data_IF_023687677172
#
_entry.id   IF_023687677172
#
_cell.length_a   1.000
_cell.length_b   1.000
_cell.length_c   1.000
_cell.angle_alpha   90.00
_cell.angle_beta   90.00
_cell.angle_gamma   90.00
#
_symmetry.space_group_name_H-M   'P 1'
#
loop_
_entity.id
_entity.type
_entity.pdbx_description
1 polymer ?
#
# COMPACT_ATOMS: atom_id res chain seq x y z
N UNK A 1 2.79 2.59 20.81
CA UNK A 1 1.97 1.12 20.14
C UNK A 1 0.95 1.51 19.44
N UNK A 2 -0.41 2.32 20.54
CA UNK A 2 -1.47 2.95 20.03
C UNK A 2 -1.56 3.87 18.99
N UNK A 3 -0.59 5.01 19.58
CA UNK A 3 -0.04 6.16 18.92
C UNK A 3 0.37 6.27 16.99
N UNK A 4 0.95 5.40 17.57
CA UNK A 4 1.66 5.07 16.45
C UNK A 4 1.09 4.67 15.03
N UNK A 5 -0.21 4.01 15.33
CA UNK A 5 -0.92 3.21 14.33
C UNK A 5 -2.07 4.55 13.90
N UNK A 6 -2.38 5.14 15.32
CA UNK A 6 -3.63 6.29 15.12
C UNK A 6 -2.56 7.32 13.84
N UNK A 7 -1.25 7.91 14.08
CA UNK A 7 -0.82 8.71 13.24
C UNK A 7 -0.63 7.75 11.69
N UNK A 8 -0.38 6.78 11.39
CA UNK A 8 -0.26 5.95 10.24
C UNK A 8 -1.75 6.07 9.57
N UNK A 9 -2.39 5.89 10.36
CA UNK A 9 -3.93 6.14 9.95
C UNK A 9 -4.63 7.12 9.17
N UNK A 10 -4.07 8.44 9.63
CA UNK A 10 -3.94 9.62 9.57
C UNK A 10 -3.48 9.80 8.30
N UNK A 11 -2.11 9.49 8.19
CA UNK A 11 -1.17 9.32 6.92
C UNK A 11 -2.14 8.64 5.98
N UNK A 12 -2.42 7.74 5.97
CA UNK A 12 -3.25 6.91 5.03
C UNK A 12 -4.53 8.25 4.50
N UNK A 13 -5.29 8.21 5.61
CA UNK A 13 -6.28 9.30 5.57
C UNK A 13 -5.68 10.95 4.23
N UNK A 14 -4.88 11.22 4.65
CA UNK A 14 -3.96 12.10 4.32
C UNK A 14 -3.84 11.88 2.88
N UNK A 15 -3.60 10.68 2.01
CA UNK A 15 -3.32 10.06 0.96
C UNK A 15 -4.01 10.11 0.18
N UNK A 16 -5.46 9.41 0.63
CA UNK A 16 -6.57 9.15 0.15
C UNK A 16 -6.57 10.35 -0.29
N UNK A 17 -7.26 11.35 0.76
CA UNK A 17 -7.44 12.82 0.43
C UNK A 17 -6.80 13.35 -1.14
N UNK A 18 -5.61 13.98 -0.44
CA UNK A 18 -5.07 14.30 -1.93
C UNK A 18 -4.89 13.37 -3.19
N UNK A 19 -4.97 12.25 -2.95
CA UNK A 19 -5.16 11.14 -4.31
C UNK A 19 -6.29 11.35 -4.92
N UNK A 20 -7.31 11.87 -4.33
CA UNK A 20 -8.92 12.02 -4.93
C UNK A 20 -9.22 13.40 -5.25
N UNK A 21 -8.46 14.66 -4.54
CA UNK A 21 -8.63 15.89 -4.63
C UNK A 21 -7.65 16.29 -6.32
N UNK A 22 -6.46 16.21 -5.73
CA UNK A 22 -5.44 16.62 -6.95
C UNK A 22 -4.89 16.41 -7.65
N UNK A 23 -4.64 14.46 -7.51
CA UNK A 23 -3.99 13.49 -7.96
C UNK A 23 -2.68 13.68 -7.83
N UNK A 24 -2.32 14.27 -6.79
CA UNK A 24 -0.52 14.43 -6.52
C UNK A 24 -0.78 14.59 -4.93
N UNK A 25 -0.25 13.14 -5.01
CA UNK A 25 0.45 13.35 -3.38
C UNK A 25 1.74 13.58 -2.73
N UNK A 26 2.31 13.99 -2.00
CA UNK A 26 3.61 14.31 -1.86
C UNK A 26 3.97 13.26 -1.28
N UNK A 27 5.41 12.58 -2.11
CA UNK A 27 6.19 11.71 -2.40
C UNK A 27 6.96 11.03 -0.91
N UNK A 28 7.38 12.61 0.38
CA UNK A 28 7.31 12.01 1.51
C UNK A 28 6.60 10.98 2.49
N UNK A 29 5.27 11.34 2.49
CA UNK A 29 4.03 10.41 2.82
C UNK A 29 4.40 8.95 2.59
N UNK A 30 4.87 8.73 1.32
CA UNK A 30 5.00 7.29 1.74
C UNK A 30 6.21 6.60 2.39
N UNK A 31 7.28 7.23 2.56
CA UNK A 31 8.09 6.68 3.09
C UNK A 31 8.02 6.98 4.81
N UNK A 32 7.13 8.11 5.18
CA UNK A 32 6.69 7.43 6.49
C UNK A 32 6.04 6.77 6.85
N UNK A 33 4.53 6.37 5.79
CA UNK A 33 3.98 5.08 5.82
C UNK A 33 4.71 4.07 5.95
N UNK A 34 6.03 3.71 5.47
CA UNK A 34 6.75 2.56 5.65
C UNK A 34 7.02 2.70 7.19
N UNK A 35 7.92 3.73 6.99
CA UNK A 35 8.25 3.76 8.53
C UNK A 35 7.93 3.64 9.78
N UNK A 36 6.64 4.16 9.97
CA UNK A 36 5.80 4.10 10.98
C UNK A 36 4.76 2.58 10.76
N UNK A 37 5.00 1.82 9.49
CA UNK A 37 4.40 0.63 9.57
C UNK A 37 4.88 -0.54 10.17
N UNK A 38 6.82 -0.24 9.56
CA UNK A 38 7.91 -1.58 9.93
C UNK A 38 7.94 -0.88 11.57
N UNK A 39 7.83 0.24 11.96
CA UNK A 39 7.77 0.87 13.59
C UNK A 39 6.76 -0.21 14.35
N UNK A 40 5.93 0.12 13.87
CA UNK A 40 4.53 -1.18 14.20
C UNK A 40 5.14 -2.52 14.56
N UNK A 41 5.83 -3.27 13.52
CA UNK A 41 5.87 -4.47 13.20
C UNK A 41 7.23 -4.84 14.45
N UNK A 42 7.85 -4.01 14.73
CA UNK A 42 8.97 -4.39 15.27
C UNK A 42 8.86 -4.24 17.40
N UNK A 43 7.48 -3.25 17.06
CA UNK A 43 6.65 -3.63 18.58
C UNK A 43 5.97 -4.74 18.62
N UNK A 44 5.67 -6.22 18.10
CA UNK A 44 5.14 -6.91 17.90
C UNK A 44 6.50 -8.14 17.65
N UNK A 45 7.19 -7.97 16.76
CA UNK A 45 8.48 -9.27 16.20
C UNK A 45 9.76 -8.42 16.44
N UNK A 46 10.44 -9.97 17.12
CA UNK A 46 11.81 -9.41 17.00
C UNK A 46 12.91 -8.32 15.40
N UNK A 47 13.99 -7.92 15.40
CA UNK A 47 14.01 -7.74 14.79
C UNK A 47 14.62 -8.04 13.09
N UNK A 48 14.86 -9.36 13.74
CA UNK A 48 15.24 -10.52 12.58
C UNK A 48 14.01 -10.76 11.56
N UNK A 49 12.84 -11.08 12.51
CA UNK A 49 12.14 -11.50 11.81
C UNK A 49 11.56 -10.40 10.91
N UNK A 50 10.89 -9.12 12.02
CA UNK A 50 10.64 -8.02 10.87
C UNK A 50 11.64 -8.11 9.86
N UNK A 51 12.69 -7.80 9.56
CA UNK A 51 13.90 -7.46 8.45
C UNK A 51 13.83 -8.70 7.48
N UNK A 52 13.24 -9.68 7.82
CA UNK A 52 13.10 -10.72 6.84
C UNK A 52 12.08 -10.97 5.89
N UNK A 53 10.50 -10.77 6.55
CA UNK A 53 9.40 -9.88 6.21
C UNK A 53 9.49 -8.70 5.31
N UNK A 54 10.37 -7.75 6.07
CA UNK A 54 10.48 -6.82 5.24
C UNK A 54 10.77 -6.93 3.40
N UNK A 55 12.06 -7.30 4.11
CA UNK A 55 13.57 -8.21 2.52
C UNK A 55 12.28 -8.92 1.49
N UNK A 56 11.44 -10.12 2.42
CA UNK A 56 10.75 -10.84 1.39
C UNK A 56 9.53 -10.24 0.56
N UNK A 57 8.71 -9.44 1.46
CA UNK A 57 7.26 -8.54 0.88
C UNK A 57 8.57 -7.32 -0.34
N UNK A 58 9.57 -7.17 0.26
CA UNK A 58 9.83 -5.75 -0.67
C UNK A 58 10.17 -6.90 -2.24
N UNK A 59 10.70 -7.65 -2.38
CA UNK A 59 11.21 -8.63 -3.23
C UNK A 59 10.10 -9.12 -4.37
N UNK A 60 9.00 -9.26 -3.74
CA UNK A 60 7.67 -9.90 -3.81
C UNK A 60 6.77 -8.83 -4.65
N UNK A 61 7.07 -6.99 -4.12
CA UNK A 61 6.73 -6.20 -4.54
C UNK A 61 7.35 -5.94 -5.82
N UNK A 62 8.94 -5.55 -5.66
CA UNK A 62 9.78 -5.73 -7.26
C UNK A 62 9.18 -7.01 -8.05
N UNK A 63 9.40 -7.66 -7.69
CA UNK A 63 8.99 -8.67 -8.62
C UNK A 63 7.26 -8.32 -9.71
N UNK A 64 6.48 -8.13 -9.22
CA UNK A 64 5.27 -7.68 -9.53
C UNK A 64 5.72 -5.85 -10.32
N UNK A 65 6.22 -5.38 -9.51
CA UNK A 65 6.30 -3.66 -10.71
C UNK A 65 7.34 -4.64 -12.08
N UNK A 66 8.58 -5.25 -11.58
CA UNK A 66 8.98 -5.84 -13.27
C UNK A 66 8.31 -6.56 -13.79
N UNK A 67 7.45 -7.57 -13.48
CA UNK A 67 6.66 -8.02 -14.54
C UNK A 67 5.61 -7.33 -15.08
N UNK A 68 5.13 -6.22 -14.36
CA UNK A 68 4.29 -4.92 -14.64
C UNK A 68 5.28 -4.53 -15.76
N UNK A 69 6.00 -3.99 -15.74
CA UNK A 69 7.54 -3.01 -16.34
C UNK A 69 7.55 -4.09 -17.59
N UNK A 70 8.10 -5.19 -18.06
CA UNK A 70 8.04 -6.21 -18.87
C UNK A 70 6.92 -5.89 -19.70
N UNK A 71 5.91 -6.45 -19.16
CA UNK A 71 4.34 -6.33 -19.88
C UNK A 71 4.01 -4.97 -20.67
N UNK A 72 4.21 -3.69 -19.86
CA UNK A 72 4.02 -2.38 -20.68
C UNK A 72 4.99 -2.36 -21.71
N UNK A 73 6.07 -2.65 -21.49
CA UNK A 73 7.43 -2.82 -22.58
C UNK A 73 6.81 -3.36 -23.85
N UNK A 74 6.27 -4.38 -23.31
CA UNK A 74 5.88 -5.59 -24.48
C UNK A 74 4.64 -5.05 -25.38
N UNK A 75 3.63 -4.73 -25.04
CA UNK A 75 2.39 -3.40 -25.27
C UNK A 75 2.84 -2.39 -26.00
N UNK A 76 4.22 -2.17 -25.53
CA UNK A 76 4.25 -0.60 -26.76
C UNK A 76 3.48 0.75 -25.91
N UNK A 77 3.48 0.52 -24.69
CA UNK A 77 2.38 1.07 -23.72
C UNK A 77 3.55 2.46 -22.95
N UNK A 78 3.30 3.40 -22.87
CA UNK A 78 4.37 4.25 -22.49
C UNK A 78 4.19 4.46 -20.64
N UNK A 79 5.41 3.80 -20.21
CA UNK A 79 5.31 3.56 -18.71
C UNK A 79 5.23 4.76 -17.75
N UNK A 80 5.32 6.00 -18.35
CA UNK A 80 4.68 7.44 -17.68
C UNK A 80 3.43 7.17 -17.68
N UNK A 81 2.79 6.71 -18.21
CA UNK A 81 0.95 6.74 -18.44
C UNK A 81 0.19 6.08 -18.16
N UNK A 82 1.19 4.57 -17.82
CA UNK A 82 0.61 3.75 -17.09
C UNK A 82 0.60 3.19 -15.64
N UNK A 83 1.93 3.62 -15.06
CA UNK A 83 2.09 3.73 -13.66
C UNK A 83 2.04 4.78 -13.23
N UNK A 84 1.58 5.46 -12.07
CA UNK A 84 2.19 6.64 -11.27
C UNK A 84 3.41 6.35 -10.85
N UNK A 85 4.39 6.80 -10.44
CA UNK A 85 5.44 7.44 -9.60
C UNK A 85 5.08 6.89 -8.10
N UNK A 86 4.09 7.66 -7.60
CA UNK A 86 2.88 7.38 -6.67
C UNK A 86 3.04 6.07 -6.03
N UNK A 87 2.43 5.54 -7.30
CA UNK A 87 1.65 4.08 -6.73
C UNK A 87 3.14 3.26 -6.55
N UNK A 88 4.05 3.32 -7.42
CA UNK A 88 4.94 2.55 -7.56
C UNK A 88 5.94 2.84 -5.38
N UNK A 89 5.93 4.06 -5.37
CA UNK A 89 6.32 4.05 -4.15
C UNK A 89 5.62 3.65 -2.79
N UNK A 90 4.18 3.74 -3.06
CA UNK A 90 3.14 3.05 -2.30
C UNK A 90 3.92 1.80 -1.98
N UNK A 91 3.85 0.95 -3.03
CA UNK A 91 3.85 -0.45 -3.03
C UNK A 91 5.46 -0.80 -2.39
N UNK A 92 6.99 0.12 -2.78
CA UNK A 92 7.87 -0.28 -1.72
C UNK A 92 7.80 0.00 -0.14
N UNK A 93 6.89 0.93 0.22
CA UNK A 93 7.09 0.94 1.63
C UNK A 93 5.85 0.84 1.99
N UNK A 94 5.16 0.20 1.83
CA UNK A 94 3.84 -0.74 2.15
C UNK A 94 4.21 -2.35 2.52
N UNK A 95 5.20 -2.77 1.78
CA UNK A 95 6.17 -3.45 2.14
C UNK A 95 6.69 -4.29 3.47
N UNK A 96 7.07 -2.91 3.90
CA UNK A 96 7.11 -3.07 5.60
C UNK A 96 5.99 -3.32 6.58
N UNK A 97 5.02 -3.70 6.21
CA UNK A 97 3.44 -3.57 7.21
C UNK A 97 3.40 -4.57 7.90
N UNK A 98 3.03 -5.72 7.22
CA UNK A 98 2.84 -7.14 7.81
C UNK A 98 3.63 -7.92 7.76
N UNK A 99 3.39 -9.09 7.74
CA UNK A 99 3.90 -10.45 7.97
C UNK A 99 4.06 -11.43 6.86
N UNK A 100 4.85 -12.00 5.69
CA UNK A 100 4.77 -12.60 4.79
C UNK A 100 3.24 -12.81 4.29
N UNK A 101 2.58 -13.67 4.71
CA UNK A 101 1.73 -14.23 4.00
C UNK A 101 0.23 -13.15 4.38
N UNK A 102 0.22 -12.79 5.02
CA UNK A 102 -0.69 -11.41 5.75
C UNK A 102 -0.42 -10.46 4.40
N UNK A 103 0.90 -10.07 4.25
CA UNK A 103 1.10 -8.90 3.21
C UNK A 103 0.82 -8.91 1.97
N UNK A 104 0.97 -10.46 1.60
CA UNK A 104 0.55 -11.11 0.36
C UNK A 104 -0.77 -10.61 0.10
N UNK A 105 -1.84 -11.74 1.11
CA UNK A 105 -3.08 -11.77 0.96
C UNK A 105 -3.87 -10.20 1.28
N UNK A 106 -3.74 -9.45 1.82
CA UNK A 106 -3.96 -8.23 1.69
C UNK A 106 -3.35 -7.32 0.52
N UNK A 107 -2.55 -7.41 0.09
CA UNK A 107 -1.78 -6.45 -1.26
C UNK A 107 -2.58 -7.47 -2.13
N UNK A 108 -2.95 -8.11 -3.00
CA UNK A 108 -3.44 -9.22 -3.54
C UNK A 108 -5.30 -8.36 -3.68
N UNK A 109 -5.68 -8.79 -1.97
CA UNK A 109 -6.99 -8.12 -1.87
C UNK A 109 -7.41 -6.73 -2.23
N UNK A 110 -6.28 -5.83 -2.04
CA UNK A 110 -6.29 -4.76 -1.78
C UNK A 110 -5.81 -3.77 -3.50
N UNK A 111 -5.43 -4.62 -4.31
CA UNK A 111 -5.78 -4.54 -5.55
C UNK A 111 -7.14 -4.95 -6.56
N UNK A 112 -7.75 -5.46 -5.75
CA UNK A 112 -9.03 -6.67 -6.70
C UNK A 112 -9.87 -5.15 -6.10
N UNK A 113 -9.76 -4.49 -4.97
CA UNK A 113 -10.94 -3.48 -4.19
C UNK A 113 -10.56 -2.82 -5.00
N UNK A 114 -8.94 -2.22 -5.17
CA UNK A 114 -8.95 -1.14 -5.72
C UNK A 114 -9.96 -0.88 -7.17
N UNK A 115 -9.30 -2.19 -7.93
CA UNK A 115 -10.60 -2.11 -9.20
C UNK A 115 -11.82 -2.09 -9.17
N UNK A 116 -12.49 -2.83 -7.92
CA UNK A 116 -14.09 -3.16 -8.04
C UNK A 116 -14.31 -1.80 -7.61
N UNK A 117 -13.85 -1.01 -6.58
CA UNK A 117 -14.31 0.25 -5.89
C UNK A 117 -13.78 0.97 -7.55
N UNK A 118 -13.35 1.17 -8.27
CA UNK A 118 -13.01 2.12 -9.18
C UNK A 118 -14.55 2.01 -10.40
N UNK A 119 -14.52 0.76 -10.85
CA UNK A 119 -15.58 0.04 -11.23
C UNK A 119 -17.14 0.26 -10.73
N UNK A 120 -17.05 0.06 -9.67
CA UNK A 120 -18.68 0.60 -9.06
C UNK A 120 -18.98 2.14 -8.74
N UNK A 121 -17.92 3.03 -8.42
CA UNK A 121 -18.03 4.35 -8.37
C UNK A 121 -18.26 4.98 -9.97
N UNK A 122 -18.17 4.06 -10.84
CA UNK A 122 -18.03 4.71 -12.57
C UNK A 122 -17.53 6.09 -12.67
N UNK A 123 -16.37 6.64 -12.49
CA UNK A 123 -16.26 7.68 -12.08
C UNK A 123 -16.03 8.56 -12.93
N UNK A 124 -17.16 9.00 -13.66
CA UNK A 124 -17.09 9.74 -15.11
C UNK A 124 -16.54 11.20 -15.01
N UNK A 125 -15.15 11.18 -14.07
CA UNK A 125 -14.59 12.51 -14.22
C UNK A 125 -13.31 12.46 -15.65
N UNK A 126 -13.09 13.69 -16.04
CA UNK A 126 -12.26 14.27 -17.30
C UNK A 126 -10.97 14.05 -16.63
N UNK A 127 -10.03 13.56 -15.74
CA UNK A 127 -8.99 12.81 -15.23
C UNK A 127 -8.61 11.27 -15.87
N UNK A 128 -7.88 11.13 -16.70
CA UNK A 128 -7.25 9.84 -17.62
C UNK A 128 -6.77 8.80 -16.40
N UNK A 129 -6.85 8.88 -15.16
CA UNK A 129 -5.81 8.29 -14.42
C UNK A 129 -6.69 7.72 -13.16
N UNK A 130 -6.47 6.40 -13.30
CA UNK A 130 -7.26 5.49 -11.70
C UNK A 130 -6.09 6.00 -10.42
N UNK A 131 -7.05 6.74 -9.08
CA UNK A 131 -6.26 6.74 -8.06
C UNK A 131 -6.18 5.51 -7.13
N UNK A 132 -5.06 4.81 -7.47
CA UNK A 132 -4.46 3.33 -6.95
C UNK A 132 -4.32 3.65 -5.85
N UNK A 133 -2.97 4.52 -5.51
CA UNK A 133 -2.44 4.91 -3.76
C UNK A 133 -4.06 5.10 -3.16
N UNK A 134 -4.60 5.96 -3.74
CA UNK A 134 -5.58 6.67 -2.77
C UNK A 134 -6.89 5.51 -2.40
N UNK A 135 -7.12 4.26 -3.38
CA UNK A 135 -7.86 3.25 -2.98
C UNK A 135 -7.34 1.72 -2.20
N UNK A 136 -6.00 2.16 -2.16
CA UNK A 136 -4.88 1.29 -1.50
C UNK A 136 -4.92 1.47 -0.23
N UNK A 137 -4.44 3.45 0.44
CA UNK A 137 -4.39 3.47 1.29
C UNK A 137 -5.51 3.31 2.03
N UNK A 138 -6.90 3.63 1.18
CA UNK A 138 -7.93 3.81 2.24
C UNK A 138 -8.46 2.28 2.93
N UNK A 139 -8.17 1.37 2.07
CA UNK A 139 -8.10 -0.69 2.30
C UNK A 139 -7.20 -0.47 3.17
N UNK A 140 -5.92 -0.55 3.27
CA UNK A 140 -4.95 -0.62 4.21
C UNK A 140 -5.53 0.63 5.58
N UNK A 141 -5.52 1.66 5.74
CA UNK A 141 -6.54 2.25 6.72
C UNK A 141 -7.18 1.55 7.42
N UNK A 142 -8.24 1.09 6.74
CA UNK A 142 -9.28 0.13 7.18
C UNK A 142 -8.76 -1.07 7.89
N UNK A 143 -8.08 -1.99 7.09
CA UNK A 143 -7.03 -2.58 7.90
C UNK A 143 -6.45 -2.64 9.33
N UNK A 144 -5.86 -1.47 9.64
CA UNK A 144 -5.35 -0.62 10.47
C UNK A 144 -6.24 -0.53 11.61
N UNK A 145 -7.55 0.30 11.07
CA UNK A 145 -8.33 0.45 12.07
C UNK A 145 -9.20 -1.12 12.86
N UNK A 146 -9.47 -1.82 11.94
CA UNK A 146 -9.76 -3.38 12.35
C UNK A 146 -8.91 -3.77 13.35
N UNK A 147 -7.73 -3.92 12.76
CA UNK A 147 -6.39 -4.15 13.92
C UNK A 147 -6.62 -3.47 15.14
N UNK A 148 -7.19 -2.00 15.40
CA UNK A 148 -7.08 -1.65 16.47
C UNK A 148 -8.51 -2.50 17.48
N UNK A 149 -9.29 -3.32 17.14
CA UNK A 149 -10.44 -3.75 17.54
C UNK A 149 -10.32 -5.23 17.87
N UNK A 150 -9.59 -5.55 16.98
CA UNK A 150 -9.58 -7.31 17.05
C UNK A 150 -7.99 -7.62 17.23
N UNK A 151 -7.91 -8.83 18.02
CA UNK A 151 -6.19 -9.33 18.64
C UNK A 151 -5.25 -9.49 17.46
N UNK A 152 -4.46 -8.55 17.42
CA UNK A 152 -3.81 -8.25 16.09
C UNK A 152 -2.26 -9.23 15.76
N UNK A 153 -2.31 -10.64 16.58
CA UNK A 153 -1.30 -11.73 16.51
C UNK A 153 -1.65 -12.03 15.54
N UNK A 154 -2.47 -12.40 14.48
CA UNK A 154 -2.59 -13.21 13.77
C UNK A 154 -1.79 -12.27 12.41
N UNK A 155 -2.01 -10.79 12.16
CA UNK A 155 -1.02 -10.04 11.02
C UNK A 155 0.34 -10.41 11.04
N UNK A 156 0.59 -10.53 12.08
CA UNK A 156 1.92 -10.80 12.50
C UNK A 156 2.55 -12.42 12.57
N UNK A 157 1.43 -13.45 12.81
CA UNK A 157 1.46 -14.79 12.92
C UNK A 157 2.82 -15.39 11.84
N UNK A 158 2.80 -15.18 11.15
CA UNK A 158 3.41 -15.90 10.18
C UNK A 158 4.28 -15.38 8.88
#
# INVERSE_FOLDING_TARGET
MWYFKIILIIVFAFVLYQDFKDRLVYWFLYPIIGILAFTVQLYVLPLTIALTNFGINLLFVILILGVSTIYVKFRKLDFKNTLGIGDILFFLFIAASFSIISFLVLFVFSLVFSLVIHLVLNTKKEASTVPLAGYMSFFFGVVYTVSFIVDNTFLYAY
#
